data_IF_068836852143
#
_entry.id   IF_068836852143
#
_cell.length_a   1.000
_cell.length_b   1.000
_cell.length_c   1.000
_cell.angle_alpha   90.00
_cell.angle_beta   90.00
_cell.angle_gamma   90.00
#
_symmetry.space_group_name_H-M   'P 1'
#
loop_
_entity.id
_entity.type
_entity.pdbx_description
1 polymer ?
#
# COMPACT_ATOMS: atom_id res chain seq x y z
N UNK A 1 17.17 39.50 -16.21
CA UNK A 1 15.76 38.69 -15.45
C UNK A 1 15.21 37.79 -16.60
N UNK A 2 14.99 36.87 -16.76
CA UNK A 2 15.49 35.48 -15.84
C UNK A 2 15.87 34.68 -16.41
N UNK A 3 16.95 33.11 -15.95
CA UNK A 3 16.83 32.52 -15.53
C UNK A 3 15.57 31.37 -16.62
N UNK A 4 15.86 30.54 -16.39
CA UNK A 4 16.30 28.86 -16.55
C UNK A 4 16.57 27.98 -17.27
N UNK A 5 17.82 27.24 -17.55
CA UNK A 5 17.84 25.75 -17.71
C UNK A 5 17.12 25.04 -17.93
N UNK A 6 17.04 24.79 -19.49
CA UNK A 6 16.38 23.17 -20.06
C UNK A 6 17.26 22.49 -20.14
N UNK A 7 18.38 21.45 -18.91
CA UNK A 7 18.65 20.47 -19.06
C UNK A 7 17.52 19.35 -18.81
N UNK A 8 16.34 18.85 -19.22
CA UNK A 8 15.94 17.78 -18.81
C UNK A 8 16.57 16.74 -19.33
N UNK A 9 17.25 16.14 -18.41
CA UNK A 9 17.67 14.67 -18.63
C UNK A 9 17.63 14.46 -17.10
N UNK A 10 16.40 14.20 -16.84
CA UNK A 10 16.07 13.08 -15.87
C UNK A 10 15.76 11.88 -16.62
N UNK A 11 16.46 11.35 -16.20
CA UNK A 11 16.43 9.61 -16.45
C UNK A 11 14.94 9.35 -16.48
N UNK A 12 14.22 8.79 -16.94
CA UNK A 12 13.16 7.38 -16.69
C UNK A 12 13.69 6.30 -16.05
N UNK A 13 13.86 6.47 -14.70
CA UNK A 13 14.20 5.18 -14.32
C UNK A 13 12.48 4.18 -13.68
N UNK A 14 12.27 3.87 -14.88
CA UNK A 14 11.50 3.10 -15.14
C UNK A 14 9.45 3.31 -13.90
N UNK A 15 9.24 3.09 -15.07
CA UNK A 15 7.62 3.63 -14.57
C UNK A 15 7.47 2.17 -14.00
N UNK A 16 7.44 2.25 -12.63
CA UNK A 16 6.59 1.18 -11.53
C UNK A 16 5.59 1.45 -11.90
N UNK A 17 4.51 0.49 -12.78
CA UNK A 17 3.29 1.03 -13.46
C UNK A 17 2.14 -0.15 -11.87
N UNK A 18 2.60 0.51 -10.35
CA UNK A 18 1.91 0.14 -9.72
C UNK A 18 0.80 1.34 -9.84
N UNK A 19 -0.14 0.90 -10.97
CA UNK A 19 -1.22 1.73 -10.76
C UNK A 19 -1.74 1.87 -9.29
N UNK A 20 -1.68 2.92 -8.50
CA UNK A 20 -2.20 3.27 -7.12
C UNK A 20 -3.90 3.27 -7.87
N UNK A 21 -4.05 1.86 -7.36
CA UNK A 21 -5.82 1.78 -7.38
C UNK A 21 -6.42 1.37 -6.20
N UNK A 22 -6.28 2.37 -5.58
CA UNK A 22 -7.41 2.52 -4.27
C UNK A 22 -6.91 2.26 -2.82
N UNK A 23 -6.17 3.31 -1.74
CA UNK A 23 -6.49 3.25 -0.66
C UNK A 23 -8.09 3.23 -0.75
N UNK A 24 -8.94 2.07 -0.85
CA UNK A 24 -10.50 2.27 -0.99
C UNK A 24 -10.95 2.27 1.12
N UNK A 25 -10.91 3.84 1.19
CA UNK A 25 -10.92 3.95 2.78
C UNK A 25 -12.71 3.66 2.71
N UNK A 26 -13.37 2.37 2.78
CA UNK A 26 -14.23 2.11 3.81
C UNK A 26 -13.78 2.35 5.29
N UNK A 27 -14.18 3.74 5.78
CA UNK A 27 -13.69 4.34 6.78
C UNK A 27 -14.78 3.01 7.91
N UNK A 28 -14.79 2.31 7.78
CA UNK A 28 -15.70 1.35 9.35
C UNK A 28 -14.94 1.23 10.42
N UNK A 29 -14.69 2.91 10.81
CA UNK A 29 -13.90 3.05 12.40
C UNK A 29 -12.74 3.00 12.55
N UNK A 30 -12.11 1.31 12.14
CA UNK A 30 -11.78 0.77 12.87
C UNK A 30 -10.29 -0.09 12.30
N UNK A 31 -11.11 -0.36 10.47
CA UNK A 31 -10.38 -0.86 9.61
C UNK A 31 -9.75 -0.35 7.82
N UNK A 32 -8.73 -0.48 7.80
CA UNK A 32 -7.54 -0.09 6.96
C UNK A 32 -7.62 -1.15 5.70
N UNK A 33 -8.03 -0.57 4.27
CA UNK A 33 -7.82 -1.32 3.09
C UNK A 33 -6.43 -1.12 1.95
N UNK A 34 -5.86 -2.12 1.76
CA UNK A 34 -5.14 -1.63 0.93
C UNK A 34 -5.33 -2.64 -0.28
N UNK A 35 -5.27 -2.36 -1.31
CA UNK A 35 -5.06 -2.84 -2.76
C UNK A 35 -4.13 -2.64 -3.42
N UNK A 36 -3.45 -3.53 -4.19
CA UNK A 36 -2.38 -2.95 -5.63
C UNK A 36 -2.29 -3.99 -6.59
N UNK A 37 -1.95 -3.61 -7.51
CA UNK A 37 -1.71 -5.31 -8.28
C UNK A 37 -0.10 -4.81 -8.72
N UNK A 38 0.57 -6.19 -8.72
CA UNK A 38 1.58 -6.59 -8.87
C UNK A 38 2.00 -7.04 -10.14
N UNK A 39 3.07 -6.87 -10.74
CA UNK A 39 3.30 -7.80 -11.87
C UNK A 39 3.67 -9.11 -11.26
N UNK A 40 3.86 -9.39 -10.46
CA UNK A 40 4.56 -10.68 -9.65
C UNK A 40 3.65 -11.13 -8.65
N UNK A 41 3.35 -12.74 -8.25
CA UNK A 41 2.64 -13.22 -7.26
C UNK A 41 4.13 -12.90 -5.99
N UNK A 42 5.51 -12.88 -6.47
CA UNK A 42 6.61 -12.76 -5.35
C UNK A 42 6.54 -11.03 -5.06
N UNK A 43 6.26 -10.02 -6.06
CA UNK A 43 6.05 -9.18 -5.19
C UNK A 43 4.76 -8.91 -4.71
N UNK A 44 3.94 -9.15 -4.52
CA UNK A 44 2.72 -8.87 -3.84
C UNK A 44 2.76 -9.73 -2.31
N UNK A 45 3.86 -10.79 -2.61
CA UNK A 45 3.70 -11.33 -1.28
C UNK A 45 4.97 -10.51 -0.31
N UNK A 46 5.62 -10.23 -1.07
CA UNK A 46 6.73 -9.29 -0.24
C UNK A 46 6.15 -7.74 0.04
N UNK A 47 5.30 -7.55 -0.47
CA UNK A 47 4.68 -6.75 0.07
C UNK A 47 3.48 -6.77 0.69
N UNK A 48 2.27 -7.58 0.75
CA UNK A 48 1.75 -8.33 1.84
C UNK A 48 3.16 -8.37 3.15
N UNK A 49 4.12 -9.24 3.38
CA UNK A 49 5.22 -8.97 4.15
C UNK A 49 5.29 -7.37 4.86
N UNK A 50 5.73 -6.88 4.75
CA UNK A 50 6.17 -5.17 4.57
C UNK A 50 4.88 -4.49 5.12
N UNK A 51 3.67 -4.59 4.78
CA UNK A 51 2.33 -4.25 5.41
C UNK A 51 1.73 -5.25 6.64
N UNK A 52 2.11 -6.39 7.04
CA UNK A 52 2.00 -7.21 7.66
C UNK A 52 2.71 -6.74 8.77
N UNK A 53 4.45 -6.11 8.61
CA UNK A 53 5.16 -5.98 9.39
C UNK A 53 5.00 -4.34 10.49
N UNK A 54 4.50 -3.58 9.36
CA UNK A 54 4.05 -1.54 9.23
C UNK A 54 2.72 -2.00 10.29
N UNK A 55 1.78 -3.17 10.50
CA UNK A 55 0.36 -3.30 11.20
C UNK A 55 1.33 -3.78 12.63
N UNK A 56 1.98 -4.70 12.65
CA UNK A 56 2.83 -5.18 13.57
C UNK A 56 3.24 -4.07 14.02
N UNK A 57 3.87 -3.34 13.76
CA UNK A 57 4.70 -2.37 14.85
C UNK A 57 4.15 -1.56 15.09
N UNK A 58 2.67 -1.00 14.79
CA UNK A 58 1.76 -0.13 15.22
C UNK A 58 0.89 -0.62 16.13
N UNK A 59 0.45 -1.88 15.67
CA UNK A 59 -0.63 -2.73 17.07
C UNK A 59 0.29 -2.38 18.21
N UNK A 60 -0.73 -2.22 19.54
CA UNK A 60 -1.00 -2.63 20.62
C UNK A 60 -1.57 -3.60 20.91
N UNK A 61 -2.35 -3.91 20.58
CA UNK A 61 -3.44 -5.36 20.34
C UNK A 61 -3.31 -6.08 18.96
N UNK A 62 -3.59 -7.26 18.89
CA UNK A 62 -3.20 -8.26 17.78
C UNK A 62 -4.71 -7.36 17.29
N UNK A 63 -3.87 -6.93 15.74
CA UNK A 63 -4.77 -6.49 14.58
C UNK A 63 -5.26 -7.94 13.70
N UNK A 64 -6.39 -7.86 13.38
CA UNK A 64 -7.03 -8.88 12.57
C UNK A 64 -6.50 -8.51 10.71
N UNK A 65 -5.62 -9.05 10.61
CA UNK A 65 -5.35 -8.73 9.02
C UNK A 65 -5.66 -9.72 7.92
N UNK A 66 -6.56 -9.06 7.28
CA UNK A 66 -6.94 -10.76 6.16
C UNK A 66 -6.37 -10.52 4.68
N UNK A 67 -5.88 -11.48 3.64
CA UNK A 67 -5.59 -10.70 3.00
C UNK A 67 -6.16 -12.01 1.60
N UNK A 68 -5.70 -11.19 0.64
CA UNK A 68 -6.20 -11.81 -0.75
C UNK A 68 -5.46 -11.76 -2.13
N UNK A 69 -5.01 -13.23 -2.89
CA UNK A 69 -3.87 -12.46 -3.55
C UNK A 69 -5.01 -13.45 -4.91
N UNK A 70 -5.57 -12.34 -5.91
CA UNK A 70 -5.88 -13.06 -7.36
C UNK A 70 -5.25 -12.54 -8.47
N UNK A 71 -4.93 -13.25 -9.26
CA UNK A 71 -4.45 -13.87 -10.42
C UNK A 71 -5.18 -12.71 -11.70
N UNK A 72 -5.15 -11.09 -11.88
CA UNK A 72 -5.68 -10.46 -12.35
C UNK A 72 -5.32 -10.07 -13.86
N UNK A 73 -5.89 -9.78 -15.06
CA UNK A 73 -5.51 -9.03 -16.21
C UNK A 73 -4.58 -7.69 -15.69
N UNK A 74 -3.05 -8.14 -16.16
CA UNK A 74 -1.82 -7.60 -15.99
C UNK A 74 -1.17 -7.73 -14.51
N UNK A 75 -1.51 -8.78 -13.97
CA UNK A 75 -0.46 -9.32 -12.75
C UNK A 75 -0.98 -9.70 -11.40
N UNK A 76 -0.98 -9.64 -10.43
CA UNK A 76 -1.44 -10.40 -9.03
C UNK A 76 -1.88 -9.35 -8.89
N UNK A 77 -3.52 -9.18 -8.16
CA UNK A 77 -3.83 -8.41 -7.44
C UNK A 77 -3.85 -8.62 -5.82
N UNK A 78 -2.79 -8.01 -4.64
CA UNK A 78 -3.27 -8.09 -3.53
C UNK A 78 -4.33 -7.33 -3.05
N UNK A 79 -5.35 -7.68 -1.99
CA UNK A 79 -6.21 -6.97 -1.23
C UNK A 79 -6.20 -7.46 0.09
N UNK A 80 -5.71 -6.31 0.73
CA UNK A 80 -5.27 -6.33 2.24
C UNK A 80 -6.34 -5.77 2.93
N UNK A 81 -6.96 -6.21 4.34
CA UNK A 81 -8.29 -5.15 5.35
C UNK A 81 -7.22 -5.70 6.58
N UNK A 82 -6.75 -4.86 7.20
CA UNK A 82 -6.01 -4.21 8.31
C UNK A 82 -7.21 -3.81 9.56
N UNK A 83 -7.97 -4.74 10.54
CA UNK A 83 -9.07 -4.58 11.63
C UNK A 83 -8.02 -4.18 12.56
N UNK A 84 -7.83 -2.92 13.50
CA UNK A 84 -7.20 -2.09 14.58
C UNK A 84 -7.99 -2.60 15.77
N UNK A 85 -7.90 -2.78 16.70
CA UNK A 85 -8.73 -2.51 18.30
C UNK A 85 -8.82 -1.26 18.20
N UNK A 86 -8.08 0.00 18.08
CA UNK A 86 -8.35 1.32 17.87
C UNK A 86 -8.03 2.59 16.58
N UNK A 87 -8.66 3.07 16.32
CA UNK A 87 -8.56 4.42 15.83
C UNK A 87 -7.49 4.99 15.41
N UNK A 88 -7.11 5.55 16.20
CA UNK A 88 -5.69 6.30 16.52
C UNK A 88 -4.34 4.96 15.53
N UNK A 89 -4.68 3.53 16.56
CA UNK A 89 -3.47 2.90 15.53
C UNK A 89 -4.14 2.53 13.81
N UNK A 90 -5.38 2.69 13.41
CA UNK A 90 -5.58 2.85 11.88
C UNK A 90 -4.90 3.96 11.32
N UNK A 91 -5.29 5.19 11.69
CA UNK A 91 -4.62 6.65 11.93
C UNK A 91 -2.84 6.58 11.54
N UNK A 92 -2.38 5.97 12.67
CA UNK A 92 -0.40 5.99 12.58
C UNK A 92 -0.21 5.23 11.44
N UNK A 93 -1.00 3.84 11.16
CA UNK A 93 -0.79 2.99 10.12
C UNK A 93 -0.75 3.40 8.85
N UNK A 94 -2.06 4.08 8.91
CA UNK A 94 -2.37 5.24 7.35
C UNK A 94 -1.02 5.83 6.92
N UNK A 95 -0.88 6.47 7.91
CA UNK A 95 -0.01 7.76 7.96
C UNK A 95 1.18 7.08 7.60
N UNK A 96 1.71 6.01 7.78
CA UNK A 96 3.18 5.12 7.30
C UNK A 96 2.90 4.20 6.34
N UNK A 97 1.87 3.90 5.27
CA UNK A 97 1.58 3.74 4.31
C UNK A 97 1.72 4.83 2.62
N UNK A 98 1.59 6.34 3.84
CA UNK A 98 1.81 7.33 2.66
C UNK A 98 3.29 7.58 2.34
#
# INVERSE_FOLDING_TARGET
>A
MSDAINRCSAEETAACCCVDVGTVMDNTDRTASYSCVFASRHEAEAMLKTLTDKARAVESDPCLIEHKLEDVEGGVRLTIDFTFACQAETMIFQLGLR
#
